data_IF_497316078468
#
_entry.id   IF_497316078468
#
_cell.length_a   1.000
_cell.length_b   1.000
_cell.length_c   1.000
_cell.angle_alpha   90.00
_cell.angle_beta   90.00
_cell.angle_gamma   90.00
#
_symmetry.space_group_name_H-M   'P 1'
#
loop_
_entity.id
_entity.type
_entity.pdbx_description
1 polymer ?
#
# COMPACT_ATOMS: atom_id res chain seq x y z
N UNK A 1 0.92 -16.31 -0.40
CA UNK A 1 1.56 -15.26 0.72
C UNK A 1 0.07 -14.73 1.34
N UNK A 2 0.07 -15.21 2.43
CA UNK A 2 -1.03 -14.78 3.55
C UNK A 2 -1.06 -13.21 3.70
N UNK A 3 -2.04 -12.66 3.62
CA UNK A 3 -2.31 -11.23 3.63
C UNK A 3 -3.14 -10.86 5.07
N UNK A 4 -2.85 -9.91 5.70
CA UNK A 4 -3.31 -9.65 7.45
C UNK A 4 -3.62 -8.26 6.85
N UNK A 5 -4.67 -7.66 7.68
CA UNK A 5 -5.24 -6.36 7.49
C UNK A 5 -5.16 -5.45 8.83
N UNK A 6 -4.57 -4.82 9.47
CA UNK A 6 -4.84 -3.88 10.02
C UNK A 6 -6.36 -2.85 10.10
N UNK A 7 -6.77 -2.57 11.24
CA UNK A 7 -7.83 -1.26 11.42
C UNK A 7 -7.52 -0.42 10.87
N UNK A 8 -6.59 0.47 10.72
CA UNK A 8 -6.02 1.45 9.91
C UNK A 8 -6.29 0.92 8.43
N UNK A 9 -5.75 0.04 7.60
CA UNK A 9 -5.89 -0.51 6.38
C UNK A 9 -7.64 -0.28 5.64
N UNK A 10 -8.29 -0.22 6.80
CA UNK A 10 -9.98 -0.57 6.21
C UNK A 10 -10.32 1.02 6.39
N UNK A 11 -9.99 1.63 6.97
CA UNK A 11 -10.51 3.41 7.25
C UNK A 11 -11.20 4.03 5.88
N UNK A 12 -10.83 3.39 4.55
CA UNK A 12 -10.72 4.65 3.66
C UNK A 12 -11.75 3.39 2.46
N UNK A 13 -12.28 2.26 3.25
CA UNK A 13 -12.87 1.52 1.98
C UNK A 13 -12.10 0.95 0.94
N UNK A 14 -11.04 0.56 1.07
CA UNK A 14 -10.28 0.23 -0.02
C UNK A 14 -10.41 -1.54 0.04
N UNK A 15 -11.52 -1.88 -0.91
CA UNK A 15 -10.95 -3.72 -0.79
C UNK A 15 -10.14 -4.73 -0.73
N UNK A 16 -10.04 -5.50 0.48
CA UNK A 16 -9.11 -6.36 0.27
C UNK A 16 -8.39 -6.79 -1.31
N UNK A 17 -9.63 -8.02 -1.88
CA UNK A 17 -9.28 -8.04 -3.16
C UNK A 17 -8.19 -7.17 -4.14
N UNK A 18 -8.76 -5.83 -4.04
CA UNK A 18 -7.82 -4.94 -4.66
C UNK A 18 -6.55 -4.40 -4.42
N UNK A 19 -6.57 -4.52 -3.14
CA UNK A 19 -5.30 -4.00 -2.30
C UNK A 19 -3.95 -5.67 -2.63
N UNK A 20 -4.98 -7.28 -2.45
CA UNK A 20 -3.93 -8.21 -2.60
C UNK A 20 -3.59 -8.21 -4.01
N UNK A 21 -4.42 -7.97 -5.11
CA UNK A 21 -4.19 -7.80 -6.53
C UNK A 21 -2.89 -6.72 -6.69
N UNK A 22 -2.96 -5.59 -6.39
CA UNK A 22 -2.07 -4.61 -6.28
C UNK A 22 -0.71 -4.52 -5.84
N UNK A 23 -0.63 -5.43 -4.71
CA UNK A 23 0.63 -6.13 -4.20
C UNK A 23 1.18 -7.14 -4.65
N UNK A 24 0.78 -7.95 -5.20
CA UNK A 24 0.66 -9.13 -6.64
C UNK A 24 1.54 -8.82 -7.35
N UNK A 25 0.75 -7.67 -8.02
CA UNK A 25 1.52 -6.85 -9.38
C UNK A 25 2.91 -6.82 -9.59
N UNK A 26 3.66 -6.57 -8.55
CA UNK A 26 4.89 -5.64 -8.20
C UNK A 26 5.34 -5.81 -6.66
N UNK A 27 6.73 -5.54 -6.83
CA UNK A 27 7.51 -6.13 -5.60
C UNK A 27 7.00 -4.97 -4.53
N UNK A 28 6.65 -3.77 -5.22
CA UNK A 28 6.39 -2.93 -4.01
C UNK A 28 8.16 -2.55 -3.15
N UNK A 29 8.44 -0.75 -2.93
CA UNK A 29 9.19 -0.09 -2.80
C UNK A 29 9.70 -0.03 -1.21
N UNK A 30 10.69 -0.42 -0.69
CA UNK A 30 11.32 -0.16 0.82
C UNK A 30 11.00 1.29 1.07
N UNK A 31 9.95 1.39 1.97
CA UNK A 31 10.01 3.15 2.28
C UNK A 31 10.38 3.02 3.97
N UNK A 32 10.53 4.45 4.11
CA UNK A 32 10.86 4.75 5.66
C UNK A 32 11.95 3.98 6.10
N UNK A 33 12.38 4.22 7.44
CA UNK A 33 13.28 3.94 8.36
C UNK A 33 12.47 3.22 9.55
N UNK A 34 12.09 1.95 9.52
CA UNK A 34 11.64 1.78 10.72
C UNK A 34 12.85 1.35 11.97
N UNK A 35 12.40 1.86 12.99
CA UNK A 35 13.36 1.33 14.54
C UNK A 35 13.56 -0.03 14.39
N UNK A 36 12.63 -0.78 14.36
CA UNK A 36 12.74 -2.36 14.25
C UNK A 36 13.30 -2.75 13.14
N UNK A 37 13.64 -1.88 12.24
CA UNK A 37 14.05 -2.86 10.98
C UNK A 37 13.25 -3.74 10.29
N UNK A 38 12.16 -3.55 10.15
CA UNK A 38 10.95 -3.93 9.50
C UNK A 38 11.15 -3.72 8.07
N UNK A 39 10.62 -4.57 7.11
CA UNK A 39 10.62 -4.55 6.08
C UNK A 39 9.28 -3.70 5.53
N UNK A 40 9.21 -2.74 5.73
CA UNK A 40 8.21 -1.96 5.16
C UNK A 40 8.41 -1.46 3.38
N UNK A 41 7.31 -1.36 2.94
CA UNK A 41 6.92 -1.38 1.48
C UNK A 41 6.04 -0.75 1.24
N UNK A 42 6.06 0.55 0.00
CA UNK A 42 4.89 0.46 -0.76
C UNK A 42 4.48 0.61 -2.00
N UNK A 43 3.41 0.48 -2.44
CA UNK A 43 2.47 0.31 -3.36
C UNK A 43 1.54 0.89 -3.97
N UNK A 44 1.88 1.85 -5.41
CA UNK A 44 0.97 2.82 -5.97
C UNK A 44 -0.14 1.83 -7.07
N UNK A 45 -1.09 1.06 -7.30
CA UNK A 45 -1.49 0.89 -8.58
C UNK A 45 -2.88 1.16 -8.78
N UNK A 46 -3.74 0.90 -9.60
CA UNK A 46 -5.01 1.12 -10.08
C UNK A 46 -5.96 -0.04 -9.32
N UNK A 47 -7.15 0.68 -8.66
CA UNK A 47 -8.22 0.29 -8.83
C UNK A 47 -8.99 0.07 -9.93
N UNK A 48 -10.51 -1.13 -9.56
CA UNK A 48 -11.25 -0.93 -10.72
C UNK A 48 -11.59 -0.02 -11.92
N UNK A 49 -11.85 1.28 -10.71
CA UNK A 49 -12.45 2.73 -11.37
C UNK A 49 -11.02 3.63 -11.99
N UNK A 50 -10.25 3.19 -11.89
CA UNK A 50 -9.16 3.77 -12.57
C UNK A 50 -8.33 4.84 -11.56
N UNK A 51 -8.70 4.71 -10.41
CA UNK A 51 -7.84 5.73 -8.80
C UNK A 51 -6.98 4.93 -8.86
N UNK A 52 -5.95 5.66 -8.50
CA UNK A 52 -4.61 5.38 -7.70
C UNK A 52 -4.79 4.98 -6.46
N UNK A 53 -4.19 3.90 -5.79
CA UNK A 53 -3.99 3.65 -4.26
C UNK A 53 -3.02 3.07 -3.81
N UNK A 54 -3.10 3.95 -2.95
CA UNK A 54 -1.75 3.97 -2.02
C UNK A 54 -1.87 2.71 -1.36
N UNK A 55 -0.25 2.21 -1.30
CA UNK A 55 -0.42 0.92 -0.36
C UNK A 55 0.78 0.48 0.57
N UNK A 56 0.69 0.56 2.12
CA UNK A 56 1.75 0.60 3.00
C UNK A 56 1.57 -1.09 3.33
N UNK A 57 2.30 -2.23 3.12
CA UNK A 57 2.54 -3.11 4.41
C UNK A 57 3.78 -3.43 4.96
N UNK A 58 4.18 -3.80 5.50
CA UNK A 58 5.35 -4.48 6.09
C UNK A 58 5.09 -6.15 6.05
N UNK A 59 6.34 -6.43 5.56
CA UNK A 59 6.76 -7.96 5.02
C UNK A 59 7.16 -8.67 6.18
N UNK A 60 6.32 -9.47 6.60
CA UNK A 60 6.88 -10.40 7.04
C UNK A 60 7.23 -11.85 6.55
N UNK A 61 8.46 -12.82 7.22
CA UNK A 61 8.41 -14.20 6.38
C UNK A 61 7.26 -14.83 5.98
N UNK A 62 5.77 -14.66 6.56
CA UNK A 62 4.85 -15.54 6.36
C UNK A 62 3.36 -14.86 6.10
N UNK A 63 3.71 -13.43 6.02
CA UNK A 63 2.41 -13.30 5.50
C UNK A 63 2.93 -11.62 5.16
N UNK A 64 2.18 -10.52 4.90
CA UNK A 64 2.06 -8.80 4.46
C UNK A 64 1.29 -8.44 5.75
N UNK A 65 1.58 -8.10 6.21
CA UNK A 65 0.83 -7.25 7.22
C UNK A 65 0.35 -5.63 6.68
N UNK A 66 -0.98 -5.41 5.74
CA UNK A 66 -1.46 -3.99 5.65
C UNK A 66 -1.79 -2.96 6.30
N UNK A 67 -0.96 -2.24 6.60
CA UNK A 67 -1.17 -1.13 7.83
C UNK A 67 -1.79 -0.05 7.01
N UNK A 68 -1.70 -0.19 5.54
CA UNK A 68 -2.49 1.47 5.16
C UNK A 68 -2.82 1.29 3.79
N UNK A 69 -4.23 1.64 3.54
CA UNK A 69 -4.13 1.54 2.18
C UNK A 69 -5.43 2.44 1.43
N UNK A 70 -5.30 3.52 0.52
CA UNK A 70 -5.75 4.68 0.49
C UNK A 70 -5.72 5.40 -0.99
N UNK A 71 -7.46 5.81 -1.19
CA UNK A 71 -6.91 7.12 -2.72
C UNK A 71 -6.22 7.63 -2.60
N UNK A 72 -5.00 8.11 -3.62
CA UNK A 72 -4.09 8.95 -3.39
C UNK A 72 -4.89 10.25 -3.52
N UNK A 73 -6.23 10.94 -4.72
CA UNK A 73 -6.82 11.85 -4.39
C UNK A 73 -7.44 12.14 -3.15
N UNK A 74 -7.63 11.63 -2.48
CA UNK A 74 -7.85 12.73 -0.95
C UNK A 74 -7.43 12.76 -0.36
N UNK A 75 -5.47 13.32 -0.91
CA UNK A 75 -4.79 13.45 -0.12
C UNK A 75 -4.60 14.65 -1.26
N UNK A 76 -4.77 15.04 -2.51
CA UNK A 76 -5.03 16.76 -2.91
C UNK A 76 -3.65 16.18 -3.90
N UNK A 77 -3.60 16.82 -4.84
CA UNK A 77 -2.03 16.60 -6.04
C UNK A 77 -0.89 16.88 -5.87
N UNK A 78 -0.52 17.22 -4.82
CA UNK A 78 0.65 17.15 -4.36
C UNK A 78 1.30 16.16 -3.96
N UNK A 79 0.74 14.94 -3.45
CA UNK A 79 1.27 13.89 -2.70
C UNK A 79 1.54 12.82 -4.14
N UNK A 80 0.81 13.14 -5.15
CA UNK A 80 0.57 12.48 -6.28
C UNK A 80 2.51 12.66 -6.99
N UNK A 81 2.73 13.85 -7.00
CA UNK A 81 3.81 13.60 -7.38
C UNK A 81 4.92 12.83 -6.99
N UNK A 82 4.99 13.30 -5.47
CA UNK A 82 5.92 12.73 -4.53
C UNK A 82 5.80 10.71 -4.82
N UNK A 83 4.43 10.44 -4.84
CA UNK A 83 4.39 9.08 -4.42
C UNK A 83 5.13 8.36 -5.81
N UNK A 84 4.44 9.25 -6.98
CA UNK A 84 5.09 8.65 -8.71
C UNK A 84 6.58 8.23 -8.63
N UNK A 85 7.31 9.22 -7.76
CA UNK A 85 8.46 8.75 -7.91
C UNK A 85 9.30 7.33 -6.87
N UNK A 86 7.92 6.64 -6.55
CA UNK A 86 8.28 5.23 -5.82
C UNK A 86 8.32 3.97 -7.31
N UNK A 87 8.02 4.63 -7.99
CA UNK A 87 7.77 3.64 -9.32
C UNK A 87 8.98 4.35 -10.38
#
# INVERSE_FOLDING_TARGET
>A
MEYKFANSSKKHGVEEEVIVKIIESKPGIKVGLSRENLDKRAWIGLDELGRKIEIIAINFNFYQYIIHAMPIEKRGGEFDDKMDHLW
#
